data_IF_446871736884
#
_entry.id   IF_446871736884
#
_cell.length_a   1.000
_cell.length_b   1.000
_cell.length_c   1.000
_cell.angle_alpha   90.00
_cell.angle_beta   90.00
_cell.angle_gamma   90.00
#
_symmetry.space_group_name_H-M   'P 1'
#
loop_
_entity.id
_entity.type
_entity.pdbx_description
1 polymer ?
#
# COMPACT_ATOMS: atom_id res chain seq x y z
N UNK A 1 27.15 -39.27 -10.79
CA UNK A 1 26.63 -39.58 -9.10
C UNK A 1 26.18 -38.32 -8.50
N UNK A 2 24.76 -38.17 -8.64
CA UNK A 2 24.29 -36.94 -7.99
C UNK A 2 24.02 -37.20 -6.41
N UNK A 3 24.60 -35.68 -5.99
CA UNK A 3 24.42 -35.93 -4.41
C UNK A 3 22.70 -35.51 -4.97
N UNK A 4 21.82 -36.14 -4.04
CA UNK A 4 20.78 -35.99 -3.50
C UNK A 4 20.92 -35.35 -2.47
N UNK A 5 20.57 -33.77 -1.78
CA UNK A 5 20.08 -33.79 -0.05
C UNK A 5 19.84 -32.02 -0.75
N UNK A 6 18.60 -31.98 -0.56
CA UNK A 6 18.14 -30.47 -0.68
C UNK A 6 18.12 -30.02 0.92
N UNK A 7 18.71 -28.94 0.87
CA UNK A 7 18.62 -28.23 2.18
C UNK A 7 17.88 -26.77 1.84
N UNK A 8 16.25 -27.04 2.05
CA UNK A 8 15.66 -25.22 1.84
C UNK A 8 15.95 -24.92 3.39
N UNK A 9 16.06 -23.36 3.09
CA UNK A 9 15.88 -22.43 4.27
C UNK A 9 16.81 -20.94 3.80
N UNK A 10 16.16 -20.08 3.28
CA UNK A 10 15.65 -19.18 3.65
C UNK A 10 14.95 -18.42 2.70
N UNK A 11 13.50 -18.94 2.02
CA UNK A 11 12.56 -18.38 2.24
C UNK A 11 11.87 -17.41 2.80
N UNK A 12 11.46 -16.16 3.17
CA UNK A 12 11.16 -15.00 4.32
C UNK A 12 11.87 -14.68 4.69
N UNK A 13 12.42 -13.40 4.30
CA UNK A 13 11.65 -12.32 4.53
C UNK A 13 11.56 -11.13 4.06
N UNK A 14 11.17 -11.06 2.11
CA UNK A 14 11.19 -9.91 1.40
C UNK A 14 9.99 -9.44 2.83
N UNK A 15 10.06 -7.95 3.22
CA UNK A 15 8.59 -7.87 3.82
C UNK A 15 7.82 -7.82 2.84
N UNK A 16 6.70 -8.68 2.87
CA UNK A 16 5.28 -9.15 2.15
C UNK A 16 4.41 -7.74 2.31
N UNK A 17 5.19 -7.02 1.45
CA UNK A 17 4.25 -5.72 0.29
C UNK A 17 3.34 -6.10 -0.50
N UNK A 18 2.54 -6.60 -0.26
CA UNK A 18 1.68 -7.07 -0.99
C UNK A 18 0.48 -7.87 -0.55
N UNK A 19 -0.58 -6.63 -0.09
CA UNK A 19 -1.71 -7.01 -1.15
C UNK A 19 -2.63 -5.29 -0.53
N UNK A 20 -2.33 -5.31 0.43
CA UNK A 20 -3.20 -3.89 0.96
C UNK A 20 -1.90 -2.75 1.80
N UNK A 21 -2.29 -1.43 1.74
CA UNK A 21 -1.30 -0.53 2.30
C UNK A 21 -1.33 -1.24 3.90
N UNK A 22 0.01 -0.63 4.45
CA UNK A 22 0.33 -0.99 5.51
C UNK A 22 -0.70 0.42 6.22
N UNK A 23 -0.84 -0.03 8.05
CA UNK A 23 -1.62 1.05 8.67
C UNK A 23 -1.04 2.04 8.58
N UNK A 24 0.35 1.96 8.84
CA UNK A 24 1.00 3.55 8.38
C UNK A 24 0.96 4.36 7.11
N UNK A 25 0.54 3.52 6.11
CA UNK A 25 0.31 3.95 4.84
C UNK A 25 -1.10 4.39 4.73
N UNK A 26 -2.06 3.77 5.44
CA UNK A 26 -3.81 4.14 5.26
C UNK A 26 -3.76 5.57 6.31
N UNK A 27 -3.06 5.73 7.57
CA UNK A 27 -2.73 6.71 8.46
C UNK A 27 -2.16 8.19 8.55
N UNK A 28 -0.94 8.21 7.44
CA UNK A 28 -0.91 9.06 6.34
C UNK A 28 -1.61 9.41 5.19
N UNK A 29 -2.91 8.71 4.90
CA UNK A 29 -3.61 9.50 4.04
C UNK A 29 -5.46 9.68 4.67
N UNK A 30 -5.23 9.48 5.68
CA UNK A 30 -6.81 9.21 6.57
C UNK A 30 -7.25 10.51 6.31
N UNK A 31 -6.44 11.59 7.04
CA UNK A 31 -6.67 13.20 6.65
C UNK A 31 -7.17 13.49 5.57
N UNK A 32 -6.11 13.00 4.43
CA UNK A 32 -6.69 13.78 2.73
C UNK A 32 -8.21 12.49 2.30
N UNK A 33 -8.18 11.35 3.07
CA UNK A 33 -8.96 10.81 2.64
C UNK A 33 -10.37 11.31 3.22
N UNK A 34 -10.45 12.17 4.29
CA UNK A 34 -11.67 12.94 5.16
C UNK A 34 -11.79 13.59 4.48
N UNK A 35 -11.25 14.75 3.76
CA UNK A 35 -11.27 15.93 3.24
C UNK A 35 -11.51 15.98 1.64
N UNK A 36 -10.99 14.40 1.17
CA UNK A 36 -11.57 14.74 0.01
C UNK A 36 -12.05 13.70 -0.58
N UNK A 37 -12.58 12.75 -0.03
CA UNK A 37 -12.95 11.07 -0.53
C UNK A 37 -13.88 10.92 0.89
N UNK A 38 -14.29 11.86 1.72
CA UNK A 38 -15.35 11.21 2.85
C UNK A 38 -16.53 10.08 2.34
N UNK A 39 -17.06 10.74 1.02
CA UNK A 39 -18.08 9.56 0.02
C UNK A 39 -17.67 8.63 -0.44
N UNK A 40 -16.40 8.08 -0.54
CA UNK A 40 -15.92 6.71 -0.95
C UNK A 40 -15.89 5.74 0.53
N UNK A 41 -16.96 4.47 0.11
CA UNK A 41 -16.86 3.55 0.97
C UNK A 41 -15.09 3.11 1.55
N UNK A 42 -14.72 2.96 2.01
CA UNK A 42 -13.38 2.37 2.62
C UNK A 42 -13.16 0.44 2.39
N UNK A 43 -12.72 0.52 1.33
CA UNK A 43 -12.39 -0.65 0.85
C UNK A 43 -12.37 -1.18 -0.27
N UNK A 44 -12.22 -2.38 -1.23
CA UNK A 44 -11.83 -2.97 -2.56
C UNK A 44 -11.15 -1.83 -3.34
N UNK A 45 -10.22 -1.04 -2.83
CA UNK A 45 -9.06 -0.19 -3.33
C UNK A 45 -9.81 0.96 -3.81
N UNK A 46 -11.29 1.32 -3.73
CA UNK A 46 -11.70 2.52 -4.06
C UNK A 46 -11.54 4.03 -3.35
N UNK A 47 -11.21 4.00 -2.24
CA UNK A 47 -10.03 4.74 -1.24
C UNK A 47 -8.91 5.15 -1.71
N UNK A 48 -8.05 4.11 -2.85
CA UNK A 48 -6.74 4.53 -3.43
C UNK A 48 -6.78 4.77 -4.77
N UNK A 49 -8.27 4.72 -5.47
CA UNK A 49 -8.63 5.25 -6.57
C UNK A 49 -8.84 6.58 -6.45
N UNK A 50 -9.78 7.05 -5.01
CA UNK A 50 -10.12 8.31 -5.43
C UNK A 50 -9.01 9.09 -4.74
N UNK A 51 -8.11 8.69 -3.84
CA UNK A 51 -6.93 9.80 -3.42
C UNK A 51 -5.69 9.50 -4.43
N UNK A 52 -5.68 8.50 -5.45
CA UNK A 52 -5.04 8.62 -6.72
C UNK A 52 -5.33 9.97 -7.61
N UNK A 53 -6.96 10.02 -7.84
CA UNK A 53 -6.97 11.02 -8.46
C UNK A 53 -7.35 12.37 -8.25
N UNK A 54 -7.22 11.97 -6.76
CA UNK A 54 -6.69 13.57 -5.81
C UNK A 54 -5.28 13.99 -5.87
N UNK A 55 -4.23 13.11 -6.46
CA UNK A 55 -2.52 13.05 -5.70
C UNK A 55 -2.39 14.44 -6.00
N UNK A 56 -2.92 15.27 -6.65
CA UNK A 56 -2.19 16.93 -6.76
C UNK A 56 -2.56 17.63 -5.19
N UNK A 57 -3.65 17.36 -4.62
CA UNK A 57 -4.19 18.09 -3.19
C UNK A 57 -3.76 17.32 -1.77
N UNK A 58 -3.13 15.79 -2.34
CA UNK A 58 -2.83 15.11 -0.93
C UNK A 58 -2.03 15.95 -0.23
N UNK A 59 -1.86 15.74 1.14
CA UNK A 59 -0.35 15.77 1.77
C UNK A 59 0.95 15.19 1.03
N UNK A 60 1.87 15.68 0.90
CA UNK A 60 3.39 15.30 0.91
C UNK A 60 3.24 13.64 1.50
N UNK A 61 3.10 13.10 2.72
CA UNK A 61 2.87 12.07 3.30
C UNK A 61 2.14 10.98 2.11
N UNK A 62 0.59 11.52 2.06
CA UNK A 62 -0.07 10.95 1.35
C UNK A 62 0.81 10.54 0.13
N UNK A 63 0.91 11.27 -0.56
CA UNK A 63 1.23 11.40 -1.74
C UNK A 63 2.56 10.38 -2.28
N UNK A 64 3.60 10.20 -1.31
CA UNK A 64 4.63 9.45 -1.02
C UNK A 64 4.05 8.18 -1.06
N UNK A 65 2.86 7.84 -0.25
CA UNK A 65 2.39 6.26 0.25
C UNK A 65 1.75 6.03 -1.83
N UNK A 66 0.91 6.88 -2.73
CA UNK A 66 0.08 6.83 -3.34
C UNK A 66 1.29 6.38 -4.44
N UNK A 67 2.41 7.32 -4.34
CA UNK A 67 3.27 7.78 -5.94
C UNK A 67 3.86 5.92 -5.58
N UNK A 68 4.48 5.03 -4.61
CA UNK A 68 4.72 3.97 -4.21
C UNK A 68 3.78 2.70 -4.53
N UNK A 69 2.64 3.32 -5.06
CA UNK A 69 1.67 2.42 -5.23
C UNK A 69 1.19 2.82 -7.07
N UNK A 70 1.65 3.38 -7.55
CA UNK A 70 1.47 3.81 -9.30
C UNK A 70 2.64 3.22 -9.85
#
# INVERSE_FOLDING_TARGET
MLPLLGTGALAQQQPQQQENGTAAERMACTADYQKFCAGVSPGDGRALACLSKQKAKLSPACRAVIDKRS
#
